data_IF_301856086247
#
_entry.id   IF_301856086247
#
_cell.length_a   1.000
_cell.length_b   1.000
_cell.length_c   1.000
_cell.angle_alpha   90.00
_cell.angle_beta   90.00
_cell.angle_gamma   90.00
#
_symmetry.space_group_name_H-M   'P 1'
#
loop_
_entity.id
_entity.type
_entity.pdbx_description
1 polymer ?
#
# COMPACT_ATOMS: atom_id res chain seq x y z
N UNK A 1 45.03 -6.93 -15.41
CA UNK A 1 43.63 -7.38 -16.11
C UNK A 1 42.35 -6.96 -15.35
N UNK A 2 42.27 -5.63 -14.59
CA UNK A 2 41.40 -5.41 -13.43
C UNK A 2 40.38 -4.68 -14.27
N UNK A 3 40.10 -3.97 -15.28
CA UNK A 3 39.75 -3.22 -15.91
C UNK A 3 38.48 -3.88 -15.91
N UNK A 4 38.35 -4.58 -17.27
CA UNK A 4 37.19 -5.10 -17.82
C UNK A 4 36.22 -6.06 -16.57
N UNK A 5 36.86 -6.85 -15.59
CA UNK A 5 36.18 -6.51 -14.61
C UNK A 5 35.05 -5.81 -13.70
N UNK A 6 35.92 -4.49 -13.48
CA UNK A 6 35.32 -3.17 -13.00
C UNK A 6 33.64 -2.68 -14.04
N UNK A 7 34.16 -2.86 -14.64
CA UNK A 7 33.50 -2.42 -15.68
C UNK A 7 31.93 -3.16 -15.97
N UNK A 8 32.50 -4.35 -16.07
CA UNK A 8 30.84 -5.41 -16.13
C UNK A 8 30.52 -4.87 -14.95
N UNK A 9 31.23 -5.08 -13.79
CA UNK A 9 30.32 -4.78 -12.53
C UNK A 9 29.87 -3.26 -11.97
N UNK A 10 30.35 -2.03 -13.00
CA UNK A 10 29.98 -0.96 -13.17
C UNK A 10 28.64 -0.83 -13.88
N UNK A 11 28.42 -1.61 -15.51
CA UNK A 11 27.60 -1.83 -16.09
C UNK A 11 26.20 -2.20 -15.54
N UNK A 12 26.56 -3.79 -14.91
CA UNK A 12 25.35 -4.45 -14.09
C UNK A 12 24.83 -3.58 -12.91
N UNK A 13 25.28 -3.19 -12.08
CA UNK A 13 24.80 -2.03 -11.15
C UNK A 13 24.45 -0.99 -11.55
N UNK A 14 24.85 -0.26 -12.93
CA UNK A 14 23.58 0.88 -13.94
C UNK A 14 22.13 0.19 -13.95
N UNK A 15 22.48 -1.13 -15.21
CA UNK A 15 21.55 -1.95 -15.40
C UNK A 15 20.27 -2.48 -14.17
N UNK A 16 20.83 -2.54 -13.26
CA UNK A 16 19.94 -3.33 -11.85
C UNK A 16 19.21 -1.87 -11.80
N UNK A 17 20.21 -0.15 -11.58
CA UNK A 17 19.73 0.78 -10.86
C UNK A 17 17.98 1.18 -11.85
N UNK A 18 18.18 1.18 -13.32
CA UNK A 18 17.35 1.77 -14.15
C UNK A 18 15.94 0.12 -14.11
N UNK A 19 16.18 -0.77 -13.88
CA UNK A 19 15.18 -1.70 -13.66
C UNK A 19 14.60 -1.67 -12.02
N UNK A 20 15.59 -1.08 -11.28
CA UNK A 20 14.40 -0.62 -10.15
C UNK A 20 13.57 0.64 -9.86
N UNK A 21 14.76 1.46 -10.95
CA UNK A 21 13.84 3.15 -10.66
C UNK A 21 12.56 2.50 -11.64
N UNK A 22 12.84 1.56 -12.82
CA UNK A 22 11.54 1.33 -13.72
C UNK A 22 10.32 0.99 -12.96
N UNK A 23 10.83 -0.03 -12.01
CA UNK A 23 9.16 -0.69 -11.15
C UNK A 23 8.64 0.53 -10.01
N UNK A 24 10.11 0.72 -9.49
CA UNK A 24 9.40 2.03 -8.65
C UNK A 24 8.21 2.95 -8.97
N UNK A 25 8.56 3.24 -10.64
CA UNK A 25 7.46 4.40 -11.40
C UNK A 25 6.16 3.31 -11.98
N UNK A 26 6.50 2.13 -12.13
CA UNK A 26 5.46 1.06 -12.82
C UNK A 26 4.26 0.73 -11.68
N UNK A 27 4.95 1.01 -10.12
CA UNK A 27 4.28 0.58 -8.96
C UNK A 27 3.40 1.18 -8.57
N UNK A 28 4.02 2.52 -8.95
CA UNK A 28 3.89 4.01 -7.55
C UNK A 28 3.57 5.28 -8.02
N UNK A 29 3.88 4.73 -9.57
CA UNK A 29 3.46 6.12 -9.91
C UNK A 29 5.35 7.13 -9.67
N UNK A 30 5.72 7.08 -9.03
CA UNK A 30 7.34 7.15 -8.33
C UNK A 30 8.67 7.50 -9.64
N UNK A 31 8.53 9.05 -10.16
CA UNK A 31 10.26 9.05 -11.17
C UNK A 31 11.24 9.26 -10.10
N UNK A 32 12.13 8.27 -9.86
CA UNK A 32 13.43 8.76 -9.20
C UNK A 32 14.48 8.29 -10.67
N UNK A 33 15.54 8.99 -9.96
CA UNK A 33 16.40 8.95 -11.20
C UNK A 33 17.12 7.37 -10.60
N UNK A 34 18.18 6.60 -11.76
CA UNK A 34 18.31 5.31 -11.21
C UNK A 34 19.44 5.51 -10.38
N UNK A 35 20.14 7.09 -10.08
CA UNK A 35 21.20 7.32 -9.60
C UNK A 35 20.91 7.50 -7.77
N UNK A 36 19.62 7.80 -7.99
CA UNK A 36 18.88 7.62 -6.17
C UNK A 36 18.42 7.36 -5.83
N UNK A 37 18.30 5.43 -6.32
CA UNK A 37 17.57 4.62 -5.89
C UNK A 37 18.50 3.90 -4.88
N UNK A 38 18.06 4.08 -3.87
CA UNK A 38 18.59 2.97 -2.82
C UNK A 38 18.03 1.18 -2.44
N UNK A 39 18.73 0.36 -2.11
CA UNK A 39 17.85 -0.72 -1.37
C UNK A 39 17.29 -0.56 -0.36
N UNK A 40 17.80 0.56 0.71
CA UNK A 40 17.68 1.25 2.16
C UNK A 40 16.59 2.55 1.40
N UNK A 41 16.16 2.65 1.39
CA UNK A 41 15.66 4.19 0.89
C UNK A 41 14.58 4.35 2.53
N UNK A 42 14.90 6.08 2.75
CA UNK A 42 14.50 6.79 4.19
C UNK A 42 12.69 6.31 3.62
N UNK A 43 12.10 7.47 4.88
CA UNK A 43 10.77 7.77 4.66
C UNK A 43 10.55 8.93 3.46
N UNK A 44 11.64 9.81 3.63
CA UNK A 44 11.68 10.65 2.77
C UNK A 44 12.17 10.17 1.27
N UNK A 45 12.09 9.08 0.51
CA UNK A 45 11.68 8.82 -0.43
C UNK A 45 11.38 8.66 -1.21
N UNK A 46 10.36 8.31 -0.53
CA UNK A 46 8.95 7.92 -1.04
C UNK A 46 8.24 6.88 -1.33
N UNK A 47 9.62 6.09 -0.93
CA UNK A 47 9.35 4.79 -1.73
C UNK A 47 9.81 3.40 -0.31
N UNK A 48 9.59 2.34 -0.24
CA UNK A 48 9.90 0.96 0.51
C UNK A 48 10.30 -0.15 0.04
N UNK A 49 10.67 -1.04 -0.12
CA UNK A 49 10.56 -2.49 -0.89
C UNK A 49 10.22 -3.30 0.34
N UNK A 50 8.91 -4.20 -0.34
CA UNK A 50 8.38 -5.39 0.73
C UNK A 50 9.07 -7.13 -0.40
N UNK A 51 9.73 -7.51 0.55
CA UNK A 51 10.35 -8.44 0.20
C UNK A 51 9.90 -9.92 1.01
N UNK A 52 9.51 -10.65 0.79
CA UNK A 52 9.53 -12.22 0.59
C UNK A 52 11.21 -12.39 1.86
N UNK A 53 11.08 -13.53 3.04
CA UNK A 53 11.91 -13.85 3.81
C UNK A 53 12.91 -13.95 3.09
N UNK A 54 12.90 -15.00 1.77
CA UNK A 54 13.98 -15.75 1.30
C UNK A 54 14.78 -14.42 0.28
N UNK A 55 14.31 -13.88 -0.05
CA UNK A 55 14.72 -12.37 -0.92
C UNK A 55 15.05 -11.06 0.15
N UNK A 56 14.55 -11.17 1.57
CA UNK A 56 15.17 -9.69 2.21
C UNK A 56 16.55 -9.50 2.07
N UNK A 57 17.52 -10.88 1.96
CA UNK A 57 18.72 -10.39 2.30
C UNK A 57 19.70 -9.49 1.32
N UNK A 58 19.05 -9.80 -0.02
CA UNK A 58 19.42 -9.27 -1.56
C UNK A 58 19.26 -7.77 -1.25
N UNK A 59 18.47 -7.14 -0.62
CA UNK A 59 17.97 -5.49 -0.40
C UNK A 59 19.03 -4.73 0.86
N UNK A 60 19.66 -5.92 1.52
CA UNK A 60 20.79 -5.20 2.22
C UNK A 60 21.87 -4.71 1.92
N UNK A 61 22.36 -3.49 2.20
CA UNK A 61 23.20 -2.78 2.04
C UNK A 61 23.32 -1.72 1.09
N UNK A 62 24.04 -1.32 0.47
CA UNK A 62 24.18 -0.28 -0.92
C UNK A 62 24.33 -1.08 -2.20
N UNK A 63 23.86 -0.30 -3.45
CA UNK A 63 24.11 -0.66 -4.37
C UNK A 63 25.47 -0.25 -4.71
N UNK A 64 26.25 0.47 -4.25
CA UNK A 64 27.63 0.88 -4.76
C UNK A 64 28.66 0.15 -4.06
N UNK A 65 28.15 -1.00 -3.07
CA UNK A 65 29.57 -2.27 -2.56
C UNK A 65 28.43 -3.55 -3.48
N UNK A 66 27.66 -3.49 -3.76
CA UNK A 66 27.13 -4.98 -4.91
C UNK A 66 28.16 -5.65 -5.38
N UNK A 67 28.24 -6.87 -5.87
CA UNK A 67 28.17 -8.02 -6.62
C UNK A 67 27.76 -8.25 -7.58
N UNK A 68 28.62 -8.39 -8.92
CA UNK A 68 27.15 -8.65 -10.04
C UNK A 68 25.91 -9.87 -9.85
N UNK A 69 26.84 -10.39 -9.08
CA UNK A 69 25.57 -11.70 -8.38
C UNK A 69 24.48 -11.23 -7.66
N UNK A 70 24.76 -10.08 -7.00
CA UNK A 70 23.94 -9.64 -6.45
C UNK A 70 23.07 -8.87 -7.07
N UNK A 71 23.32 -8.13 -8.13
CA UNK A 71 22.36 -7.24 -8.85
C UNK A 71 21.52 -8.08 -9.93
N UNK A 72 21.90 -9.26 -10.56
CA UNK A 72 21.20 -10.27 -11.49
C UNK A 72 20.43 -10.97 -10.69
N UNK A 73 20.46 -11.32 -9.64
CA UNK A 73 19.44 -11.94 -8.44
C UNK A 73 18.34 -10.51 -8.23
N UNK A 74 19.13 -9.34 -7.69
CA UNK A 74 17.92 -8.36 -7.59
C UNK A 74 17.24 -7.98 -8.74
N UNK A 75 17.86 -8.00 -9.61
CA UNK A 75 16.69 -7.97 -11.11
C UNK A 75 15.63 -9.25 -11.17
N UNK A 76 16.27 -10.51 -10.94
CA UNK A 76 15.39 -11.54 -11.44
C UNK A 76 14.14 -11.71 -10.19
N UNK A 77 14.11 -11.24 -9.20
CA UNK A 77 13.28 -11.09 -8.20
C UNK A 77 12.22 -10.11 -8.31
N UNK A 78 12.58 -9.17 -8.71
CA UNK A 78 11.98 -8.07 -9.17
C UNK A 78 10.63 -8.23 -9.67
N UNK A 79 9.44 -7.93 -9.04
CA UNK A 79 7.92 -8.20 -9.16
C UNK A 79 7.77 -9.81 -9.01
N UNK A 80 8.89 -10.64 -8.84
CA UNK A 80 8.63 -11.77 -7.73
C UNK A 80 8.53 -11.69 -6.30
N UNK A 81 9.83 -11.45 -5.79
CA UNK A 81 9.81 -11.44 -4.43
C UNK A 81 10.09 -10.05 -3.75
N UNK A 82 10.33 -9.39 -4.65
CA UNK A 82 10.46 -8.33 -4.20
C UNK A 82 9.85 -7.09 -4.59
N UNK A 83 9.19 -6.04 -4.17
CA UNK A 83 8.11 -5.57 -5.04
C UNK A 83 8.57 -3.71 -4.12
N UNK A 84 8.07 -2.81 -4.97
CA UNK A 84 8.13 -1.01 -4.47
C UNK A 84 6.57 -1.08 -3.77
N UNK A 85 6.84 -0.90 -2.98
CA UNK A 85 5.75 -0.07 -1.88
C UNK A 85 5.56 0.91 -1.48
N UNK A 86 4.78 1.78 -1.01
CA UNK A 86 4.44 2.91 -0.37
C UNK A 86 5.14 3.01 0.95
N UNK A 87 6.08 3.58 1.53
CA UNK A 87 6.77 3.41 3.33
C UNK A 87 5.23 3.36 3.81
N UNK A 88 5.41 2.34 4.84
CA UNK A 88 4.69 2.56 5.99
C UNK A 88 4.86 3.87 7.15
N UNK A 89 3.90 4.42 7.50
CA UNK A 89 3.74 5.70 7.47
C UNK A 89 3.51 5.00 9.29
N UNK A 90 4.12 5.14 9.89
CA UNK A 90 4.13 4.63 11.54
C UNK A 90 2.92 5.79 12.04
N UNK A 91 1.54 5.70 11.94
CA UNK A 91 0.87 5.85 12.52
C UNK A 91 0.98 6.07 14.25
N UNK A 92 1.78 7.37 14.39
CA UNK A 92 2.26 7.96 15.83
C UNK A 92 0.82 7.54 16.60
N UNK A 93 0.61 6.90 17.70
CA UNK A 93 -0.77 7.06 18.35
C UNK A 93 -0.49 8.04 19.66
N UNK A 94 -0.58 9.08 18.45
CA UNK A 94 -0.77 10.47 19.00
C UNK A 94 -2.29 10.62 18.50
N UNK A 95 -3.42 10.98 19.44
CA UNK A 95 -4.90 11.76 19.12
C UNK A 95 -4.26 13.42 18.85
N UNK A 96 -3.89 13.34 17.59
CA UNK A 96 -4.00 15.11 17.19
C UNK A 96 -5.28 15.80 17.31
N UNK A 97 -6.06 16.29 18.26
CA UNK A 97 -7.13 17.32 17.84
C UNK A 97 -5.75 18.48 17.50
N UNK A 98 -6.81 19.42 16.77
CA UNK A 98 -6.71 20.45 16.33
C UNK A 98 -5.70 20.78 15.36
N UNK A 99 -5.93 21.64 14.01
CA UNK A 99 -7.18 22.14 13.44
C UNK A 99 -6.40 22.86 12.04
N UNK A 100 -7.48 23.10 11.00
CA UNK A 100 -7.97 23.79 10.01
C UNK A 100 -7.06 24.08 9.04
N UNK A 101 -7.34 23.76 8.05
CA UNK A 101 -7.54 24.96 6.90
C UNK A 101 -8.11 24.22 5.56
N UNK A 102 -9.14 25.27 5.06
CA UNK A 102 -10.26 24.78 4.32
C UNK A 102 -10.50 23.91 3.68
N UNK A 103 -10.84 22.86 3.46
CA UNK A 103 -12.02 22.01 2.62
C UNK A 103 -13.07 21.28 2.80
N UNK A 104 -14.32 21.60 3.32
CA UNK A 104 -15.51 21.35 3.55
C UNK A 104 -16.24 20.27 2.87
N UNK A 105 -15.26 18.89 2.80
CA UNK A 105 -15.74 17.84 2.50
C UNK A 105 -16.99 17.11 3.59
N UNK A 106 -18.06 17.46 2.70
CA UNK A 106 -19.15 16.95 3.92
C UNK A 106 -19.05 15.33 4.14
N UNK A 107 -18.33 14.47 5.29
CA UNK A 107 -18.25 13.43 5.45
C UNK A 107 -19.52 13.09 5.93
N UNK A 108 -20.58 12.81 5.50
CA UNK A 108 -21.73 12.59 5.55
C UNK A 108 -21.87 10.82 6.40
N UNK A 109 -20.97 10.42 6.79
CA UNK A 109 -19.95 9.05 6.21
C UNK A 109 -19.43 8.60 7.37
N UNK A 110 -19.44 8.77 9.12
CA UNK A 110 -18.50 8.52 9.96
C UNK A 110 -19.17 7.41 10.01
N UNK A 111 -18.77 6.18 10.09
CA UNK A 111 -18.73 4.77 10.21
C UNK A 111 -20.02 4.49 11.34
N UNK A 112 -19.82 5.46 12.75
CA UNK A 112 -20.65 5.50 13.73
C UNK A 112 -22.09 6.29 13.32
N UNK A 113 -22.03 7.14 12.21
CA UNK A 113 -23.76 7.93 11.76
C UNK A 113 -24.50 6.36 10.95
N UNK A 114 -23.42 6.26 10.01
CA UNK A 114 -23.89 5.18 9.35
C UNK A 114 -24.62 3.98 9.93
N UNK A 115 -24.06 3.88 11.09
CA UNK A 115 -24.19 2.30 11.82
C UNK A 115 -25.71 2.80 12.75
N UNK A 116 -25.09 3.45 13.38
CA UNK A 116 -26.66 4.73 14.29
C UNK A 116 -28.21 4.77 13.07
N UNK A 117 -27.94 4.99 12.05
CA UNK A 117 -29.22 5.55 10.51
C UNK A 117 -29.32 3.71 10.33
N UNK A 118 -28.55 3.06 9.92
CA UNK A 118 -28.84 1.39 9.89
C UNK A 118 -30.02 1.28 10.98
N UNK A 119 -29.26 0.97 12.35
CA UNK A 119 -30.26 0.54 13.45
C UNK A 119 -31.00 1.56 13.68
N UNK A 120 -31.30 2.65 13.45
CA UNK A 120 -32.96 3.34 13.73
C UNK A 120 -33.86 2.35 12.67
N UNK A 121 -33.73 2.73 11.45
CA UNK A 121 -33.89 2.02 10.39
C UNK A 121 -34.44 0.83 10.47
N UNK A 122 -33.73 -0.44 10.87
CA UNK A 122 -33.97 -1.09 11.39
C UNK A 122 -34.76 -1.74 12.34
N UNK A 123 -34.71 -0.90 13.46
CA UNK A 123 -36.19 -1.10 14.38
C UNK A 123 -37.43 -0.43 13.89
N UNK A 124 -37.49 0.79 12.89
CA UNK A 124 -38.54 1.30 12.29
C UNK A 124 -39.12 0.33 11.23
N UNK A 125 -38.61 -0.36 10.50
CA UNK A 125 -38.98 -1.61 10.08
C UNK A 125 -39.82 -2.74 10.29
N UNK A 126 -38.84 -3.38 11.70
CA UNK A 126 -39.12 -4.32 12.70
C UNK A 126 -40.75 -3.98 13.20
N UNK A 127 -40.56 -2.40 13.29
CA UNK A 127 -42.13 -2.12 14.15
C UNK A 127 -43.43 -2.52 13.15
N UNK A 128 -43.15 -1.85 11.95
CA UNK A 128 -44.01 -1.74 10.71
C UNK A 128 -44.45 -3.20 10.29
N UNK A 129 -43.40 -4.04 9.90
CA UNK A 129 -44.16 -5.48 9.79
C UNK A 129 -45.03 -6.22 11.07
N UNK A 130 -44.39 -6.00 12.11
CA UNK A 130 -44.81 -6.87 13.27
C UNK A 130 -46.96 -6.88 12.91
N UNK A 131 -47.52 -5.36 12.67
CA UNK A 131 -49.07 -5.30 12.59
C UNK A 131 -49.56 -5.69 10.79
N UNK A 132 -48.25 -5.66 9.84
CA UNK A 132 -49.15 -6.27 8.70
C UNK A 132 -48.55 -7.45 8.62
N UNK A 133 -48.02 -8.40 9.21
CA UNK A 133 -48.39 -9.77 9.58
C UNK A 133 -49.80 -10.17 10.36
N UNK A 134 -49.61 -9.15 11.28
CA UNK A 134 -51.08 -10.04 12.06
C UNK A 134 -52.11 -9.25 11.07
N UNK A 135 -52.38 -8.40 10.36
CA UNK A 135 -53.42 -7.76 9.76
C UNK A 135 -53.44 -9.04 8.54
N UNK A 136 -52.45 -9.50 7.88
CA UNK A 136 -52.56 -10.61 6.96
C UNK A 136 -53.10 -11.90 7.72
N UNK A 137 -52.57 -12.12 8.85
CA UNK A 137 -52.75 -13.44 9.13
C UNK A 137 -54.56 -13.47 9.92
N UNK A 138 -55.15 -12.42 10.01
CA UNK A 138 -56.43 -11.98 10.54
C UNK A 138 -57.05 -12.21 8.88
N UNK A 139 -56.83 -11.42 8.11
CA UNK A 139 -57.45 -11.76 6.76
C UNK A 139 -57.24 -12.99 5.93
N UNK A 140 -56.62 -13.91 6.73
CA UNK A 140 -56.52 -15.06 6.33
C UNK A 140 -57.29 -16.20 7.01
N UNK A 141 -57.68 -15.87 8.26
CA UNK A 141 -58.61 -16.91 8.84
C UNK A 141 -59.80 -15.99 8.49
N UNK A 142 -60.29 -15.05 7.87
CA UNK A 142 -62.24 -14.73 7.53
C UNK A 142 -62.52 -15.23 6.42
N UNK A 143 -61.64 -15.71 5.49
CA UNK A 143 -62.18 -16.43 3.80
C UNK A 143 -62.29 -18.43 4.48
#
# INVERSE_FOLDING_TARGET
MARSSNDKRARRRQECREALANHIYDRLGLRIAPSEVRLQPSQDDGYAWSATDGSAHLLQGSLSNGSVGQYDAICAELGVSIEAVRPEVPMDDRPTCLGEDDEPCIDDGSFTGVIQRLSLENEKLKSEIGPLQRHAEIMSHTM
#
